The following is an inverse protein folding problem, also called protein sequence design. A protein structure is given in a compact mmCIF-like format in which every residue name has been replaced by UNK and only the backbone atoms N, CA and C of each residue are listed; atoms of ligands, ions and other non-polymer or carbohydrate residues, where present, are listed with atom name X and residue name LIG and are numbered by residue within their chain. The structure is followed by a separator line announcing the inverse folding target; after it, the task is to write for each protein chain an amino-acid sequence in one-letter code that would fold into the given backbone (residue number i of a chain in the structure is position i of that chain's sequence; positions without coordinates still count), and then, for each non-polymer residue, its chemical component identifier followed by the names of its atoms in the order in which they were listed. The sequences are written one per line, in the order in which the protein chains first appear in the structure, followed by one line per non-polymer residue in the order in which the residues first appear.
data_IF_078710028459
#
_entry.id   IF_078710028459
#
_cell.length_a   1.000
_cell.length_b   1.000
_cell.length_c   1.000
_cell.angle_alpha   90.00
_cell.angle_beta   90.00
_cell.angle_gamma   90.00
#
_symmetry.space_group_name_H-M   'P 1'
#
loop_
_entity.id
_entity.type
_entity.pdbx_description
1 polymer ?
#
# COMPACT_ATOMS: atom_id res chain seq x y z
N UNK A 1 -26.27 14.70 -9.19
CA UNK A 1 -25.50 14.18 -8.57
C UNK A 1 -23.97 14.48 -8.80
N UNK A 2 -23.36 15.18 -8.10
CA UNK A 2 -22.01 16.31 -8.62
C UNK A 2 -21.03 14.82 -8.64
N UNK A 3 -20.19 14.58 -9.94
CA UNK A 3 -18.74 13.28 -9.81
C UNK A 3 -18.02 14.28 -8.62
N UNK A 4 -17.38 13.21 -7.96
CA UNK A 4 -16.09 13.68 -7.15
C UNK A 4 -15.24 12.73 -7.74
N UNK A 5 -13.83 13.61 -7.81
CA UNK A 5 -12.74 12.82 -8.62
C UNK A 5 -11.40 13.08 -7.60
N UNK A 6 -10.53 12.24 -7.16
CA UNK A 6 -9.45 12.13 -7.00
C UNK A 6 -7.99 12.76 -8.01
N UNK A 7 -7.40 13.63 -7.57
CA UNK A 7 -6.27 13.08 -8.25
C UNK A 7 -5.11 13.02 -7.24
N UNK A 8 -3.94 11.98 -7.66
CA UNK A 8 -2.67 11.46 -7.01
C UNK A 8 -1.72 12.22 -8.02
N UNK A 9 -0.74 13.12 -7.37
CA UNK A 9 -0.02 13.72 -8.54
C UNK A 9 1.33 12.43 -8.31
N UNK A 10 1.77 11.62 -7.63
CA UNK A 10 2.61 10.92 -7.06
C UNK A 10 2.12 9.14 -6.93
N UNK A 11 1.64 8.46 -7.74
CA UNK A 11 0.89 6.95 -7.27
C UNK A 11 2.31 6.02 -6.59
N UNK A 12 2.38 5.80 -5.70
CA UNK A 12 2.63 4.25 -5.07
C UNK A 12 2.17 3.62 -5.61
N UNK A 13 3.07 2.38 -5.74
CA UNK A 13 2.96 0.85 -5.73
C UNK A 13 3.51 0.55 -4.54
N UNK A 14 2.67 0.45 -3.38
CA UNK A 14 2.97 -0.16 -1.88
C UNK A 14 2.90 -1.42 -1.95
N UNK A 15 4.73 -1.99 -1.21
CA UNK A 15 4.72 -3.76 -0.75
C UNK A 15 4.37 -3.83 0.73
N UNK A 16 3.67 -4.64 0.85
CA UNK A 16 3.63 -4.68 1.84
C UNK A 16 4.63 -6.61 2.56
N UNK A 17 5.13 -6.43 3.35
CA UNK A 17 6.08 -7.97 3.71
C UNK A 17 6.02 -7.85 4.94
N UNK A 18 6.21 -8.92 5.66
CA UNK A 18 5.64 -9.23 7.49
C UNK A 18 7.37 -10.28 7.67
N UNK A 19 8.00 -9.70 8.76
CA UNK A 19 9.02 -10.07 9.34
C UNK A 19 8.71 -10.54 10.86
N UNK A 20 9.80 -11.77 11.33
CA UNK A 20 9.20 -11.97 13.01
C UNK A 20 9.88 -11.01 13.39
N UNK A 21 10.98 -10.61 13.67
CA UNK A 21 11.33 -9.46 14.97
C UNK A 21 12.29 -8.37 13.53
N UNK A 22 12.18 -6.95 14.28
CA UNK A 22 12.99 -5.87 13.05
C UNK A 22 14.44 -5.86 14.32
N UNK A 23 15.81 -6.04 13.82
CA UNK A 23 16.69 -5.94 14.37
C UNK A 23 17.60 -4.89 13.28
N UNK A 24 18.62 -3.80 13.86
CA UNK A 24 19.06 -3.06 13.04
C UNK A 24 20.55 -3.27 12.48
N UNK A 25 21.19 -4.84 13.12
CA UNK A 25 22.92 -5.04 12.86
C UNK A 25 22.22 -6.22 11.58
N UNK A 26 21.17 -6.81 11.54
CA UNK A 26 21.15 -8.12 10.61
C UNK A 26 20.14 -8.06 9.16
N UNK A 27 20.62 -8.59 8.30
CA UNK A 27 19.42 -8.65 7.05
C UNK A 27 18.13 -9.51 7.73
N UNK A 28 17.26 -8.53 7.56
CA UNK A 28 15.95 -9.39 7.57
C UNK A 28 15.61 -10.17 6.85
N UNK A 29 14.58 -11.77 7.03
CA UNK A 29 13.79 -12.63 6.28
C UNK A 29 12.50 -11.64 7.01
N UNK A 30 12.10 -11.48 5.21
CA UNK A 30 10.80 -10.74 5.28
C UNK A 30 10.27 -11.97 3.93
N UNK A 31 8.70 -11.93 4.40
CA UNK A 31 8.22 -13.21 3.24
C UNK A 31 7.81 -12.14 2.03
N UNK A 32 7.22 -13.00 1.05
CA UNK A 32 7.13 -13.00 -0.32
C UNK A 32 5.68 -11.09 -0.47
N UNK A 33 6.83 -10.44 -0.75
CA UNK A 33 5.66 -8.74 -0.47
C UNK A 33 4.33 -9.04 -1.56
N UNK A 34 3.42 -8.45 -0.97
CA UNK A 34 1.95 -8.29 -1.44
C UNK A 34 2.08 -6.92 -1.97
N UNK A 35 1.80 -6.65 -3.08
CA UNK A 35 1.98 -5.94 -3.73
C UNK A 35 0.10 -4.63 -3.92
N UNK A 36 0.32 -3.41 -3.44
CA UNK A 36 -1.11 -2.79 -3.63
C UNK A 36 -0.92 -1.49 -4.04
N UNK A 37 -1.75 -1.03 -5.10
CA UNK A 37 -2.06 0.09 -5.79
C UNK A 37 -2.70 0.89 -4.87
N UNK A 38 -2.32 2.14 -4.41
CA UNK A 38 -3.14 2.81 -3.84
C UNK A 38 -3.91 3.84 -4.61
N UNK A 39 -3.35 4.14 -5.60
CA UNK A 39 -4.00 4.89 -6.68
C UNK A 39 -5.97 3.89 -7.31
N UNK A 40 -5.42 2.84 -7.14
CA UNK A 40 -6.64 1.89 -6.77
C UNK A 40 -7.43 2.43 -5.73
N UNK A 41 -7.37 2.61 -4.63
CA UNK A 41 -8.09 2.10 -3.44
C UNK A 41 -8.45 3.65 -3.42
N UNK A 42 -8.04 4.95 -3.32
CA UNK A 42 -9.04 6.13 -3.72
C UNK A 42 -10.38 5.97 -4.35
N UNK A 43 -10.39 4.54 -5.38
CA UNK A 43 -11.77 4.20 -6.15
C UNK A 43 -12.82 3.46 -4.89
N UNK A 44 -12.04 3.06 -4.04
CA UNK A 44 -12.76 1.84 -2.82
C UNK A 44 -12.90 2.42 -1.53
N UNK A 45 -12.99 3.87 -1.64
CA UNK A 45 -13.65 4.23 0.06
C UNK A 45 -15.19 5.36 -0.65
N UNK A 46 -16.08 5.05 0.22
CA UNK A 46 -16.63 4.46 1.51
C UNK A 46 -17.04 3.07 0.97
N UNK A 47 -16.70 1.33 1.07
CA UNK A 47 -17.37 0.58 1.26
C UNK A 47 -18.03 0.32 2.69
N UNK A 48 -19.48 0.12 2.51
CA UNK A 48 -20.20 0.60 3.74
C UNK A 48 -19.54 -0.22 5.29
#
# INVERSE_FOLDING_TARGET
MTKIYTLTLAPSLDSATQTPQIYPEGKLRCSAPVFWNLAAAGSMWPAP
#
